data_IF_327949825841
#
_entry.id   IF_327949825841
#
_cell.length_a   1.000
_cell.length_b   1.000
_cell.length_c   1.000
_cell.angle_alpha   90.00
_cell.angle_beta   90.00
_cell.angle_gamma   90.00
#
_symmetry.space_group_name_H-M   'P 1'
#
loop_
_entity.id
_entity.type
_entity.pdbx_description
1 polymer ?
#
# COMPACT_ATOMS: atom_id res chain seq x y z
N UNK A 1 -14.73 -22.68 -11.57
CA UNK A 1 -14.44 -23.26 -12.97
C UNK A 1 -13.20 -23.11 -13.06
N UNK A 2 -12.02 -23.70 -14.08
CA UNK A 2 -11.31 -22.86 -14.46
C UNK A 2 -11.59 -22.40 -15.63
N UNK A 3 -11.08 -21.33 -15.42
CA UNK A 3 -11.07 -20.27 -16.51
C UNK A 3 -10.01 -20.86 -18.21
N UNK A 4 -10.10 -21.54 -18.67
CA UNK A 4 -8.99 -21.84 -20.21
C UNK A 4 -7.85 -20.35 -20.41
N UNK A 5 -6.71 -21.00 -19.98
CA UNK A 5 -5.77 -20.23 -19.74
C UNK A 5 -5.04 -20.45 -21.60
N UNK A 6 -5.93 -19.63 -22.32
CA UNK A 6 -6.14 -20.27 -23.85
C UNK A 6 -5.14 -18.77 -24.65
N UNK A 7 -5.08 -18.97 -26.38
CA UNK A 7 -4.29 -17.91 -26.94
C UNK A 7 -4.69 -16.30 -26.82
N UNK A 8 -6.01 -15.89 -26.70
CA UNK A 8 -7.10 -15.13 -26.17
C UNK A 8 -6.44 -14.28 -25.01
N UNK A 9 -6.69 -15.29 -24.08
CA UNK A 9 -5.81 -14.51 -22.75
C UNK A 9 -4.42 -14.28 -22.76
N UNK A 10 -3.92 -15.20 -23.63
CA UNK A 10 -2.27 -14.60 -23.55
C UNK A 10 -2.03 -13.86 -24.67
N UNK A 11 -2.88 -13.20 -25.78
CA UNK A 11 -2.70 -11.97 -26.36
C UNK A 11 -2.88 -10.97 -25.43
N UNK A 12 -3.57 -10.95 -24.54
CA UNK A 12 -4.36 -9.69 -23.43
C UNK A 12 -2.66 -9.59 -22.31
N UNK A 13 -2.27 -10.83 -22.01
CA UNK A 13 -1.24 -10.49 -21.57
C UNK A 13 0.15 -9.79 -21.97
N UNK A 14 0.57 -10.49 -23.17
CA UNK A 14 1.32 -10.17 -24.26
C UNK A 14 0.94 -8.65 -24.67
N UNK A 15 -0.50 -7.76 -24.25
CA UNK A 15 -0.79 -6.79 -24.77
C UNK A 15 -0.68 -5.54 -23.22
N UNK A 16 -0.75 -6.16 -22.21
CA UNK A 16 -0.35 -5.55 -20.72
C UNK A 16 1.10 -5.31 -20.78
N UNK A 17 1.79 -6.96 -20.94
CA UNK A 17 3.25 -6.36 -20.76
C UNK A 17 4.20 -5.12 -21.79
N UNK A 18 3.46 -5.84 -23.51
CA UNK A 18 4.13 -4.15 -23.72
C UNK A 18 3.95 -3.01 -23.10
N UNK A 19 2.53 -2.28 -23.02
CA UNK A 19 1.52 -1.19 -22.50
C UNK A 19 3.06 -1.09 -21.42
N UNK A 20 3.01 -1.97 -20.43
CA UNK A 20 3.83 -1.41 -18.86
C UNK A 20 5.18 -1.25 -19.47
N UNK A 21 6.05 -2.01 -21.07
CA UNK A 21 6.93 -1.58 -20.89
C UNK A 21 7.90 -0.36 -22.01
N UNK A 22 6.12 0.32 -22.77
CA UNK A 22 6.38 1.29 -23.44
C UNK A 22 6.20 3.04 -22.40
N UNK A 23 5.69 2.49 -21.41
CA UNK A 23 5.29 3.34 -20.11
C UNK A 23 6.40 3.81 -19.51
N UNK A 24 7.89 2.47 -19.49
CA UNK A 24 8.61 2.77 -18.96
C UNK A 24 8.87 1.66 -17.30
N UNK A 25 7.62 0.92 -16.86
CA UNK A 25 7.28 0.12 -15.88
C UNK A 25 7.93 -1.28 -15.82
N UNK A 26 7.77 -1.76 -16.91
CA UNK A 26 8.59 -3.24 -17.45
C UNK A 26 9.66 -2.86 -17.55
N UNK A 27 11.41 -3.12 -17.08
CA UNK A 27 12.27 -2.79 -17.61
C UNK A 27 13.20 -4.10 -18.14
N UNK A 28 13.16 -5.37 -16.95
CA UNK A 28 13.92 -6.26 -16.97
C UNK A 28 13.33 -7.49 -17.84
N UNK A 29 14.02 -7.90 -18.47
CA UNK A 29 13.63 -9.48 -19.51
C UNK A 29 13.01 -10.30 -19.27
N UNK A 30 13.63 -10.36 -17.23
CA UNK A 30 12.85 -11.48 -16.55
C UNK A 30 11.67 -11.26 -15.97
N UNK A 31 11.29 -9.92 -15.82
CA UNK A 31 9.79 -9.29 -15.39
C UNK A 31 8.74 -8.98 -16.55
N UNK A 32 9.33 -9.10 -17.85
CA UNK A 32 8.70 -9.27 -19.24
C UNK A 32 7.90 -10.84 -19.30
N UNK A 33 9.25 -11.73 -18.85
CA UNK A 33 8.53 -13.42 -19.55
C UNK A 33 7.54 -13.57 -18.44
N UNK A 34 7.88 -12.78 -16.85
CA UNK A 34 6.85 -13.34 -15.69
C UNK A 34 5.47 -12.95 -15.81
N UNK A 35 5.34 -11.66 -16.43
CA UNK A 35 4.10 -10.81 -16.88
C UNK A 35 3.39 -11.40 -18.27
N UNK A 36 3.94 -12.29 -18.87
CA UNK A 36 3.52 -12.59 -20.00
C UNK A 36 2.76 -14.40 -20.19
N UNK A 37 3.48 -14.43 -18.86
CA UNK A 37 3.63 -16.38 -18.73
C UNK A 37 2.36 -16.63 -17.43
N UNK A 38 2.33 -15.33 -16.53
CA UNK A 38 1.59 -15.43 -15.08
C UNK A 38 0.35 -15.31 -15.97
N UNK A 39 -0.82 -15.51 -15.65
CA UNK A 39 -2.25 -15.81 -16.02
C UNK A 39 -3.05 -14.79 -14.76
N UNK A 40 -3.23 -13.62 -14.67
CA UNK A 40 -3.77 -12.98 -14.02
C UNK A 40 -4.98 -13.22 -13.34
N UNK A 41 -5.78 -14.16 -14.48
CA UNK A 41 -7.55 -14.17 -14.46
C UNK A 41 -7.50 -15.39 -13.64
N UNK A 42 -6.63 -16.14 -13.44
CA UNK A 42 -6.70 -17.28 -12.67
C UNK A 42 -6.59 -16.81 -11.01
N UNK A 43 -5.48 -15.85 -10.72
CA UNK A 43 -5.61 -15.14 -9.95
C UNK A 43 -6.54 -14.24 -8.97
N UNK A 44 -7.39 -13.98 -10.32
CA UNK A 44 -8.73 -13.20 -10.04
C UNK A 44 -9.74 -13.52 -11.09
N UNK A 45 -10.44 -14.25 -10.17
CA UNK A 45 -11.63 -15.12 -10.48
C UNK A 45 -12.53 -14.18 -10.86
N UNK A 46 -13.15 -13.35 -9.98
CA UNK A 46 -13.92 -12.24 -9.19
C UNK A 46 -13.33 -10.89 -8.59
N UNK A 47 -14.10 -10.11 -9.24
CA UNK A 47 -13.46 -8.57 -9.28
C UNK A 47 -14.92 -7.91 -8.32
N UNK A 48 -15.03 -6.75 -7.80
CA UNK A 48 -15.87 -6.21 -7.67
C UNK A 48 -15.72 -4.48 -8.18
N UNK A 49 -16.77 -3.96 -8.83
CA UNK A 49 -16.87 -2.26 -9.51
C UNK A 49 -18.00 -1.39 -8.49
N UNK A 50 -17.86 -0.43 -8.58
CA UNK A 50 -19.33 -0.12 -7.83
C UNK A 50 -19.58 0.62 -8.98
N UNK A 51 -20.86 0.41 -9.00
CA UNK A 51 -22.22 0.88 -9.41
C UNK A 51 -23.26 1.58 -8.69
N UNK A 52 -23.24 2.76 -8.87
CA UNK A 52 -24.41 3.98 -8.52
C UNK A 52 -24.34 3.83 -6.77
N UNK A 53 -23.31 3.61 -6.55
CA UNK A 53 -22.44 2.90 -4.93
C UNK A 53 -22.76 1.79 -4.63
N UNK A 54 -22.92 0.94 -4.93
CA UNK A 54 -23.16 -0.51 -4.63
C UNK A 54 -22.13 -1.26 -5.27
N UNK A 55 -21.66 -2.02 -4.65
CA UNK A 55 -20.72 -2.63 -5.24
C UNK A 55 -21.15 -4.31 -6.15
N UNK A 56 -21.64 -4.02 -7.19
CA UNK A 56 -21.63 -5.52 -7.99
C UNK A 56 -19.84 -6.35 -7.82
N UNK A 57 -20.28 -7.60 -8.01
CA UNK A 57 -19.11 -8.57 -8.80
C UNK A 57 -19.14 -8.75 -10.31
N UNK A 58 -18.38 -8.85 -10.72
CA UNK A 58 -17.85 -9.44 -12.26
C UNK A 58 -17.09 -10.59 -12.11
N UNK A 59 -17.18 -11.22 -13.09
CA UNK A 59 -16.70 -12.72 -13.17
C UNK A 59 -16.78 -12.69 -14.82
N UNK A 60 -16.16 -13.93 -15.50
CA UNK A 60 -15.93 -14.08 -16.80
C UNK A 60 -17.29 -14.25 -17.14
N UNK A 61 -18.38 -14.09 -16.89
CA UNK A 61 -19.74 -14.56 -17.60
C UNK A 61 -19.83 -12.68 -17.81
N UNK A 62 -18.80 -11.64 -17.50
CA UNK A 62 -19.53 -10.49 -17.84
C UNK A 62 -18.28 -10.01 -19.35
N UNK A 63 -19.03 -9.60 -20.25
CA UNK A 63 -17.99 -9.53 -21.53
C UNK A 63 -16.45 -8.48 -21.46
N UNK A 64 -16.49 -7.87 -20.24
CA UNK A 64 -15.75 -6.57 -20.17
C UNK A 64 -14.35 -7.35 -19.38
N UNK A 65 -14.66 -8.67 -18.66
CA UNK A 65 -13.81 -9.44 -17.78
C UNK A 65 -12.48 -9.27 -18.23
N UNK A 66 -12.13 -9.65 -19.22
CA UNK A 66 -10.81 -10.60 -19.15
C UNK A 66 -9.92 -8.85 -19.64
N UNK A 67 -10.41 -8.09 -20.79
CA UNK A 67 -10.45 -6.86 -20.71
C UNK A 67 -9.66 -6.33 -19.06
N UNK A 68 -10.81 -5.89 -18.83
CA UNK A 68 -10.61 -5.17 -17.03
C UNK A 68 -9.49 -5.94 -16.21
N UNK A 69 -9.19 -7.38 -16.42
CA UNK A 69 -7.97 -8.21 -15.52
C UNK A 69 -7.17 -7.95 -16.16
N UNK A 70 -7.11 -7.62 -17.43
CA UNK A 70 -5.64 -7.50 -18.29
C UNK A 70 -5.33 -6.04 -18.35
N UNK A 71 -6.54 -4.89 -17.72
CA UNK A 71 -6.03 -3.53 -17.76
C UNK A 71 -5.02 -3.27 -16.54
N UNK A 72 -4.52 -1.58 -16.67
CA UNK A 72 -3.83 -1.14 -15.97
C UNK A 72 -3.98 -0.66 -14.44
N UNK A 73 -4.96 -1.54 -13.63
CA UNK A 73 -5.66 -0.99 -13.06
C UNK A 73 -5.98 -1.52 -11.67
N UNK A 74 -5.93 -1.01 -10.49
CA UNK A 74 -6.27 -2.17 -9.63
C UNK A 74 -7.58 -2.61 -9.45
N UNK A 75 -7.75 -3.95 -8.86
CA UNK A 75 -9.05 -4.74 -8.94
C UNK A 75 -9.74 -5.11 -7.57
N UNK A 76 -10.52 -4.35 -6.47
CA UNK A 76 -11.36 -4.71 -5.93
C UNK A 76 -11.70 -6.53 -5.65
N UNK A 77 -11.27 -7.14 -5.03
CA UNK A 77 -10.99 -8.48 -5.13
C UNK A 77 -12.09 -9.24 -3.74
N UNK A 78 -12.35 -8.24 -2.74
CA UNK A 78 -13.17 -8.38 -1.27
C UNK A 78 -13.51 -7.51 -0.64
N UNK A 79 -15.23 -6.96 -0.58
CA UNK A 79 -15.55 -6.64 0.37
C UNK A 79 -16.39 -6.78 1.60
N UNK A 80 -16.03 -6.22 2.54
CA UNK A 80 -16.54 -6.68 4.21
C UNK A 80 -17.29 -5.28 4.62
N UNK A 81 -18.59 -5.52 4.63
CA UNK A 81 -19.54 -4.55 5.22
C UNK A 81 -19.89 -3.49 4.53
N UNK A 82 -19.37 -3.48 3.20
CA UNK A 82 -19.88 -1.75 1.97
C UNK A 82 -18.29 -1.66 1.63
N UNK A 83 -17.31 -2.12 2.70
CA UNK A 83 -16.00 -1.56 2.64
C UNK A 83 -14.74 -2.92 1.68
N UNK A 84 -14.05 -2.37 0.69
CA UNK A 84 -12.97 -2.74 -0.62
C UNK A 84 -11.77 -3.42 1.30
N UNK A 85 -11.54 -4.52 1.13
CA UNK A 85 -10.62 -5.49 1.87
C UNK A 85 -9.38 -5.79 1.73
N UNK A 86 -9.87 -6.62 0.48
CA UNK A 86 -8.62 -6.83 -0.56
C UNK A 86 -8.83 -6.31 -2.08
N UNK A 87 -7.38 -6.55 -2.79
CA UNK A 87 -6.96 -6.10 -4.01
C UNK A 87 -6.23 -7.09 -4.38
N UNK A 88 -6.47 -6.90 -6.18
CA UNK A 88 -4.98 -7.26 -7.03
C UNK A 88 -4.74 -6.00 -7.43
N UNK A 89 -3.77 -5.57 -6.96
CA UNK A 89 -3.16 -4.30 -7.16
C UNK A 89 -2.96 -3.69 -8.43
N UNK A 90 -2.50 -2.85 -8.81
CA UNK A 90 -2.68 -2.27 -10.36
C UNK A 90 -1.33 -2.53 -11.03
N UNK A 91 -1.27 -2.73 -11.56
CA UNK A 91 0.41 -3.97 -12.37
C UNK A 91 1.42 -2.99 -12.14
N UNK A 92 1.37 -1.76 -12.81
CA UNK A 92 2.53 -0.99 -13.10
C UNK A 92 3.30 -0.23 -11.56
N UNK A 93 1.97 -0.14 -10.58
CA UNK A 93 2.84 -0.45 -9.30
C UNK A 93 3.52 -1.68 -8.92
N UNK A 94 2.75 -2.84 -9.45
CA UNK A 94 3.32 -4.31 -8.94
C UNK A 94 4.73 -4.34 -9.50
N UNK A 95 5.43 -3.92 -10.75
CA UNK A 95 5.92 -4.44 -11.31
C UNK A 95 7.32 -3.29 -10.88
N UNK A 96 6.86 -1.92 -10.96
CA UNK A 96 7.53 -0.96 -10.21
C UNK A 96 8.55 -1.64 -8.82
N UNK A 97 7.43 -1.53 -7.71
CA UNK A 97 8.19 -2.16 -6.75
C UNK A 97 9.08 -3.58 -7.11
N UNK A 98 8.31 -4.51 -7.92
CA UNK A 98 9.67 -5.41 -7.82
C UNK A 98 10.79 -5.51 -8.97
N UNK A 99 10.65 -4.26 -9.76
CA UNK A 99 12.14 -3.96 -10.00
C UNK A 99 13.00 -3.37 -9.33
N UNK A 100 12.47 -2.26 -8.48
CA UNK A 100 13.23 -1.89 -7.40
C UNK A 100 13.50 -2.97 -5.86
N UNK A 101 12.90 -3.82 -5.90
CA UNK A 101 13.20 -4.96 -5.21
C UNK A 101 14.32 -5.61 -5.59
N UNK A 102 14.98 -5.40 -7.19
CA UNK A 102 16.02 -6.16 -7.39
C UNK A 102 16.51 -7.66 -7.36
N UNK A 103 15.34 -8.30 -7.36
CA UNK A 103 15.68 -9.77 -6.99
C UNK A 103 16.13 -10.76 -7.87
N UNK A 104 16.99 -11.39 -7.57
CA UNK A 104 18.50 -12.10 -8.57
C UNK A 104 18.27 -13.62 -7.99
N UNK A 105 18.58 -14.39 -9.24
CA UNK A 105 18.76 -15.90 -9.33
C UNK A 105 19.33 -15.86 -7.81
N UNK A 106 18.40 -17.64 -7.29
CA UNK A 106 18.46 -17.87 -5.61
C UNK A 106 18.17 -17.72 -4.39
N UNK A 107 17.82 -16.31 -4.66
CA UNK A 107 17.19 -15.27 -3.70
C UNK A 107 15.88 -15.77 -2.61
N UNK A 108 16.23 -15.94 -1.64
CA UNK A 108 14.92 -15.78 -0.89
C UNK A 108 13.94 -14.62 -0.86
N UNK A 109 12.66 -14.55 -1.58
CA UNK A 109 12.29 -13.40 -1.60
C UNK A 109 10.18 -13.97 -0.71
N UNK A 110 10.42 -13.24 -0.18
CA UNK A 110 9.44 -12.96 1.21
C UNK A 110 8.22 -11.77 0.76
N UNK A 111 6.88 -12.30 1.32
CA UNK A 111 5.85 -11.37 0.50
C UNK A 111 4.87 -11.24 2.05
N UNK A 112 4.49 -10.01 2.04
CA UNK A 112 3.41 -9.93 3.15
C UNK A 112 2.13 -9.18 2.61
N UNK A 113 1.31 -9.82 2.59
CA UNK A 113 -0.50 -9.64 2.15
C UNK A 113 -0.74 -10.36 0.88
N UNK A 114 -0.30 -11.22 1.08
CA UNK A 114 -0.88 -12.78 -0.14
C UNK A 114 -1.93 -12.00 -1.41
N UNK A 115 -3.01 -12.11 -0.99
CA UNK A 115 -4.06 -11.30 -1.42
C UNK A 115 -4.97 -12.50 -2.45
N UNK A 116 -5.03 -12.14 -3.62
CA UNK A 116 -5.34 -13.40 -4.76
C UNK A 116 -4.03 -14.26 -4.79
N UNK A 117 -2.74 -13.51 -4.65
CA UNK A 117 -1.37 -14.72 -4.57
C UNK A 117 -1.10 -14.27 -6.29
N UNK A 118 -1.62 -13.12 -7.20
CA UNK A 118 -1.16 -12.61 -8.54
C UNK A 118 0.13 -12.74 -8.52
N UNK A 119 0.90 -11.55 -7.38
CA UNK A 119 1.86 -10.99 -7.34
C UNK A 119 3.09 -12.12 -7.13
N UNK A 120 2.46 -12.95 -6.27
CA UNK A 120 3.31 -14.18 -5.47
C UNK A 120 3.24 -15.14 -6.79
N UNK A 121 2.40 -15.11 -7.93
CA UNK A 121 2.53 -15.80 -9.36
C UNK A 121 3.60 -15.43 -9.82
N UNK A 122 4.15 -14.05 -10.37
CA UNK A 122 4.86 -13.27 -10.95
C UNK A 122 6.76 -13.76 -10.33
N UNK A 123 6.85 -13.87 -8.67
CA UNK A 123 7.59 -13.93 -7.95
C UNK A 123 8.30 -15.66 -8.03
N UNK A 124 7.22 -16.24 -8.24
CA UNK A 124 7.32 -17.89 -8.34
C UNK A 124 8.19 -17.94 -9.65
N UNK A 125 7.50 -17.51 -10.33
CA UNK A 125 8.40 -17.30 -12.40
C UNK A 125 9.25 -17.32 -12.24
N UNK A 126 9.64 -15.85 -11.34
CA UNK A 126 11.47 -14.91 -11.37
C UNK A 126 12.08 -16.12 -10.57
N UNK A 127 11.91 -16.46 -9.47
CA UNK A 127 12.41 -17.45 -8.54
C UNK A 127 12.36 -18.84 -8.16
N UNK A 128 11.32 -19.05 -8.91
CA UNK A 128 11.14 -20.74 -8.22
C UNK A 128 9.99 -20.59 -7.11
N UNK A 129 8.90 -21.70 -6.75
CA UNK A 129 8.27 -21.13 -5.53
C UNK A 129 9.12 -21.76 -4.28
N UNK A 130 10.17 -22.55 -4.12
CA UNK A 130 10.80 -23.28 -3.30
C UNK A 130 11.74 -21.90 -2.85
N UNK A 131 11.71 -20.65 -3.24
CA UNK A 131 12.49 -19.41 -2.63
C UNK A 131 11.72 -18.62 -2.40
N UNK A 132 10.41 -19.01 -2.56
CA UNK A 132 9.28 -18.25 -2.03
C UNK A 132 8.04 -18.00 -0.44
N UNK A 133 7.87 -17.34 -0.07
CA UNK A 133 7.57 -17.54 1.07
C UNK A 133 6.21 -16.25 1.06
N UNK A 134 4.54 -16.06 1.72
CA UNK A 134 4.11 -15.47 1.51
C UNK A 134 3.30 -15.09 2.96
N UNK A 135 3.13 -14.46 3.28
CA UNK A 135 1.79 -14.05 4.01
C UNK A 135 0.33 -13.91 3.75
N UNK A 136 -0.58 -13.99 4.46
CA UNK A 136 -2.16 -13.53 4.38
C UNK A 136 -2.67 -13.55 5.71
N UNK A 137 -3.19 -12.29 6.34
CA UNK A 137 -3.88 -12.35 7.65
C UNK A 137 -5.29 -13.16 7.07
N UNK A 138 -6.00 -13.16 6.19
CA UNK A 138 -7.60 -13.63 5.92
C UNK A 138 -7.09 -15.44 5.20
N UNK A 139 -7.39 -16.43 6.68
CA UNK A 139 -7.66 -17.11 6.40
C UNK A 139 -7.54 -18.18 4.70
N UNK A 140 -9.00 -17.20 4.66
CA UNK A 140 -9.80 -17.66 3.71
C UNK A 140 -9.30 -17.46 2.60
N UNK A 141 -8.45 -16.06 1.85
CA UNK A 141 -8.01 -15.69 0.88
C UNK A 141 -6.47 -16.41 1.23
N UNK A 142 -5.93 -16.71 2.11
CA UNK A 142 -4.63 -17.70 2.16
C UNK A 142 -4.85 -19.10 1.67
N UNK A 143 -6.11 -19.61 1.97
CA UNK A 143 -6.35 -20.83 1.64
C UNK A 143 -6.93 -21.04 -0.09
N UNK A 144 -7.57 -19.06 -0.27
CA UNK A 144 -8.05 -19.55 -2.05
C UNK A 144 -6.60 -19.44 -2.95
N UNK A 145 -5.65 -18.30 -2.72
CA UNK A 145 -4.24 -18.49 -3.39
C UNK A 145 -2.86 -19.57 -3.38
N UNK A 146 -3.45 -20.48 -2.05
CA UNK A 146 -2.76 -21.91 -2.76
C UNK A 146 -3.29 -22.64 -3.32
N UNK A 147 -4.28 -22.54 -3.86
CA UNK A 147 -5.19 -23.50 -4.75
C UNK A 147 -5.01 -22.75 -5.84
N UNK A 148 -4.88 -21.59 -6.02
CA UNK A 148 -4.45 -20.76 -7.48
C UNK A 148 -2.89 -20.66 -7.53
N UNK A 149 -1.73 -20.68 -6.77
CA UNK A 149 -0.31 -21.53 -6.83
C UNK A 149 -0.39 -22.84 -7.29
N UNK A 150 -1.56 -23.27 -6.83
CA UNK A 150 -1.45 -25.09 -7.63
C UNK A 150 -1.83 -24.95 -8.40
N UNK A 151 -2.69 -24.20 -8.90
CA UNK A 151 -3.46 -24.21 -10.98
C UNK A 151 -2.34 -23.63 -11.85
N UNK A 152 -1.32 -22.91 -10.80
CA UNK A 152 -0.51 -22.10 -11.63
C UNK A 152 0.64 -23.27 -12.07
N UNK A 153 0.79 -24.46 -11.24
CA UNK A 153 2.18 -25.45 -11.27
C UNK A 153 3.22 -25.42 -9.92
N UNK A 154 2.73 -23.95 -8.93
CA UNK A 154 3.61 -23.75 -8.03
C UNK A 154 2.99 -24.32 -6.69
N UNK A 155 3.79 -24.51 -5.60
CA UNK A 155 3.69 -24.56 -4.51
C UNK A 155 4.57 -24.22 -3.07
N UNK A 156 4.52 -22.57 -3.18
CA UNK A 156 5.12 -22.13 -2.20
C UNK A 156 4.73 -21.83 -0.83
N UNK A 157 5.07 -21.50 0.13
CA UNK A 157 5.17 -21.31 1.65
C UNK A 157 3.74 -20.41 1.43
N UNK A 158 2.65 -20.33 1.72
CA UNK A 158 2.13 -19.70 1.88
C UNK A 158 1.77 -19.69 3.64
N UNK A 159 1.64 -19.05 4.80
CA UNK A 159 1.79 -18.34 5.77
C UNK A 159 -0.09 -17.69 6.19
N UNK A 160 -0.64 -18.17 6.89
CA UNK A 160 -1.72 -17.88 7.53
C UNK A 160 -1.41 -16.83 8.66
N UNK A 161 -1.33 -15.80 8.75
CA UNK A 161 -1.36 -14.86 10.05
C UNK A 161 -1.07 -13.77 9.87
N UNK A 162 -1.05 -12.87 10.94
CA UNK A 162 -0.55 -11.16 11.38
C UNK A 162 0.57 -11.22 10.99
N UNK A 163 0.77 -10.44 9.77
CA UNK A 163 2.42 -9.76 9.87
C UNK A 163 3.31 -9.15 10.94
N UNK A 164 2.32 -8.41 11.61
CA UNK A 164 2.89 -7.74 12.96
C UNK A 164 3.64 -8.55 13.47
N UNK A 165 3.29 -9.96 13.73
CA UNK A 165 3.89 -10.62 14.26
C UNK A 165 5.22 -11.07 13.58
N UNK A 166 5.64 -10.73 12.39
CA UNK A 166 6.43 -11.64 11.53
C UNK A 166 6.32 -12.95 10.85
N UNK A 167 7.06 -13.63 10.36
CA UNK A 167 7.44 -14.38 9.92
C UNK A 167 7.48 -15.99 10.78
N UNK A 168 6.75 -16.96 10.69
CA UNK A 168 7.24 -18.60 11.74
C UNK A 168 8.32 -18.53 11.26
N UNK A 169 8.98 -18.94 11.85
CA UNK A 169 11.02 -19.63 11.82
C UNK A 169 11.82 -18.87 11.56
N UNK A 170 11.46 -17.69 11.18
CA UNK A 170 12.48 -16.44 10.56
C UNK A 170 13.59 -17.14 9.21
N UNK A 171 12.50 -16.82 7.98
CA UNK A 171 13.23 -17.72 6.87
C UNK A 171 14.84 -16.98 6.50
N UNK A 172 15.27 -15.97 7.20
CA UNK A 172 16.34 -15.27 6.62
C UNK A 172 16.16 -14.76 5.41
N UNK A 173 15.21 -14.45 4.88
CA UNK A 173 15.03 -13.33 3.39
C UNK A 173 16.07 -12.83 3.04
N UNK A 174 16.19 -12.64 1.65
CA UNK A 174 17.20 -12.15 0.65
C UNK A 174 16.80 -10.84 0.45
N UNK A 175 15.23 -11.08 0.04
CA UNK A 175 13.82 -9.67 -0.31
C UNK A 175 12.86 -9.80 0.75
N UNK A 176 12.22 -8.57 0.73
CA UNK A 176 11.10 -8.66 1.43
C UNK A 176 10.47 -7.82 0.53
N UNK A 177 9.03 -8.38 0.65
CA UNK A 177 8.49 -6.92 -0.52
C UNK A 177 7.04 -7.16 0.52
N UNK A 178 6.13 -5.96 0.99
CA UNK A 178 4.92 -5.66 2.07
C UNK A 178 3.74 -5.04 0.92
N UNK A 179 2.62 -5.12 0.36
CA UNK A 179 1.84 -4.78 -0.17
C UNK A 179 0.62 -4.75 0.07
N UNK A 180 1.01 -4.37 1.73
CA UNK A 180 -0.26 -3.20 2.38
C UNK A 180 0.28 -2.46 3.11
N UNK A 181 -0.12 -1.56 3.63
CA UNK A 181 -0.13 -0.22 4.36
C UNK A 181 0.12 -0.69 5.84
N UNK A 182 0.93 -0.22 6.88
CA UNK A 182 1.42 -0.10 8.66
C UNK A 182 0.87 1.41 8.80
N UNK A 183 0.96 1.76 9.76
CA UNK A 183 0.96 3.12 10.63
C UNK A 183 2.47 3.15 10.92
N UNK A 184 3.38 2.32 11.22
CA UNK A 184 4.56 1.84 11.77
C UNK A 184 5.00 0.44 10.60
N UNK A 185 6.02 0.09 10.12
CA UNK A 185 6.87 -0.97 9.58
C UNK A 185 7.12 -2.03 10.68
N UNK A 186 6.63 -3.09 10.57
CA UNK A 186 6.45 -3.89 11.75
C UNK A 186 8.17 -4.72 12.20
N UNK A 187 8.84 -4.01 13.55
CA UNK A 187 10.35 -4.58 13.21
C UNK A 187 10.38 -6.30 13.35
N UNK A 188 9.22 -6.66 13.69
CA UNK A 188 9.09 -8.45 13.48
C UNK A 188 9.53 -8.93 11.90
N UNK A 189 8.81 -8.10 10.84
CA UNK A 189 9.33 -8.59 9.67
C UNK A 189 10.95 -7.97 9.38
N UNK A 190 11.85 -6.59 9.86
CA UNK A 190 12.78 -6.26 9.59
C UNK A 190 13.90 -7.54 10.42
N UNK A 191 13.57 -8.51 11.07
CA UNK A 191 14.27 -9.32 11.94
C UNK A 191 13.98 -11.04 10.65
N UNK A 192 13.15 -11.04 9.97
CA UNK A 192 13.11 -11.60 8.75
C UNK A 192 13.98 -11.76 7.71
N UNK A 193 14.73 -10.52 7.44
CA UNK A 193 15.75 -10.23 6.18
C UNK A 193 16.89 -10.11 6.80
N UNK A 194 17.81 -10.93 6.06
CA UNK A 194 19.20 -11.16 6.15
C UNK A 194 19.82 -9.42 6.09
N UNK A 195 21.02 -9.51 6.56
CA UNK A 195 21.96 -8.49 6.61
C UNK A 195 22.43 -7.99 5.00
N UNK A 196 22.13 -7.07 4.72
CA UNK A 196 22.39 -6.83 3.21
C UNK A 196 21.24 -7.06 2.22
N UNK A 197 20.17 -7.66 2.88
CA UNK A 197 18.85 -7.66 2.05
C UNK A 197 17.90 -6.65 2.04
N UNK A 198 16.91 -6.40 1.28
CA UNK A 198 16.36 -5.71 0.54
C UNK A 198 15.24 -5.43 0.87
N UNK A 199 14.53 -4.28 1.48
CA UNK A 199 12.81 -4.05 1.43
C UNK A 199 12.28 -3.70 0.60
N UNK A 200 11.17 -3.60 0.13
CA UNK A 200 10.39 -2.68 -0.58
C UNK A 200 8.99 -2.84 0.29
N UNK A 201 8.42 -1.46 0.65
CA UNK A 201 7.11 -1.49 1.24
C UNK A 201 6.69 -0.33 1.11
N UNK A 202 5.33 -0.09 1.51
CA UNK A 202 4.71 1.29 1.54
C UNK A 202 4.51 1.26 2.92
N UNK A 203 5.23 3.05 3.09
CA UNK A 203 4.97 3.63 4.29
C UNK A 203 4.07 5.28 4.00
N UNK A 204 2.91 5.52 4.52
CA UNK A 204 2.13 6.59 4.40
C UNK A 204 1.56 6.53 2.72
N UNK A 205 1.87 7.63 2.15
CA UNK A 205 1.35 7.40 0.44
C UNK A 205 2.69 7.10 -0.65
N UNK A 206 3.84 6.59 -0.33
CA UNK A 206 4.78 6.30 -0.67
C UNK A 206 5.54 4.82 -0.34
N UNK A 207 6.56 4.76 -1.57
CA UNK A 207 7.14 3.22 -1.35
C UNK A 207 8.62 3.47 -0.66
N UNK A 208 8.63 3.09 0.43
CA UNK A 208 10.38 3.06 0.68
C UNK A 208 11.16 1.53 0.13
N UNK A 209 12.87 1.85 -0.18
CA UNK A 209 13.29 0.87 -0.61
C UNK A 209 14.51 1.16 0.68
N UNK A 210 14.65 -0.55 1.66
CA UNK A 210 15.29 -0.35 2.27
C UNK A 210 16.21 -1.36 2.58
N UNK A 211 17.47 -1.11 2.93
CA UNK A 211 18.43 -1.96 2.75
C UNK A 211 18.78 -1.94 4.72
N UNK A 212 18.61 -3.95 4.55
CA UNK A 212 18.99 -4.13 6.04
C UNK A 212 19.99 -4.37 6.54
N UNK A 213 20.84 -3.37 7.62
CA UNK A 213 21.42 -2.91 7.98
C UNK A 213 22.29 -3.85 9.27
N UNK A 214 22.88 -3.98 10.33
CA UNK A 214 23.65 -4.80 11.31
C UNK A 214 22.35 -4.49 12.48
N UNK A 215 22.09 -6.08 13.16
CA UNK A 215 20.93 -5.71 14.07
C UNK A 215 19.41 -5.41 13.59
N UNK A 216 18.73 -6.27 12.61
CA UNK A 216 17.77 -5.49 11.98
C UNK A 216 17.43 -3.97 11.45
N UNK A 217 18.41 -3.45 11.73
CA UNK A 217 18.19 -2.09 11.43
C UNK A 217 18.02 -1.97 9.82
N UNK A 218 16.54 -1.40 9.65
CA UNK A 218 16.13 -0.91 8.05
C UNK A 218 16.59 0.91 7.78
N UNK A 219 16.84 1.26 6.67
CA UNK A 219 17.64 2.25 6.45
C UNK A 219 17.64 2.45 4.70
N UNK A 220 16.60 3.63 4.16
CA UNK A 220 16.89 4.28 3.00
C UNK A 220 15.66 5.04 2.28
N UNK A 221 14.83 4.82 1.50
CA UNK A 221 15.03 6.27 0.55
C UNK A 221 13.37 5.80 -0.14
N UNK A 222 12.29 6.85 -0.34
CA UNK A 222 11.22 6.56 -0.62
C UNK A 222 11.40 6.45 -2.32
N UNK A 223 10.37 5.78 -2.88
CA UNK A 223 10.71 5.57 -4.86
C UNK A 223 9.70 7.43 -5.13
N UNK A 224 10.02 7.67 -6.00
CA UNK A 224 9.23 9.01 -6.72
C UNK A 224 7.64 8.45 -6.68
N UNK A 225 7.70 7.27 -7.26
CA UNK A 225 5.82 7.14 -7.21
C UNK A 225 5.58 7.35 -6.03
N UNK A 226 3.98 7.47 -6.32
CA UNK A 226 2.85 7.43 -5.25
C UNK A 226 2.66 6.11 -4.71
N UNK A 227 2.41 5.47 -3.90
CA UNK A 227 1.30 4.58 -3.47
C UNK A 227 0.18 4.11 -2.48
N UNK A 228 -0.82 4.11 -2.99
CA UNK A 228 -2.27 3.81 -1.96
C UNK A 228 -2.73 2.27 -1.43
N UNK A 229 -2.13 2.07 -0.66
CA UNK A 229 -2.20 0.36 -0.38
C UNK A 229 -3.39 0.65 0.97
N UNK A 230 -4.24 -0.58 0.52
CA UNK A 230 -5.35 -0.74 1.74
C UNK A 230 -4.53 -0.85 3.69
N UNK A 231 -4.84 -0.41 4.02
CA UNK A 231 -4.23 -0.79 5.43
C UNK A 231 -4.06 -1.95 6.51
N UNK A 232 -3.14 -2.45 6.81
CA UNK A 232 -3.08 -3.22 7.56
C UNK A 232 -4.68 -3.32 8.84
N UNK A 233 -5.17 -4.53 8.81
CA UNK A 233 -6.08 -4.63 9.46
C UNK A 233 -6.04 -6.01 10.43
N UNK A 234 -7.20 -5.89 11.34
CA UNK A 234 -7.80 -7.31 12.04
C UNK A 234 -8.29 -8.19 11.07
N UNK A 235 -8.41 -9.95 11.47
CA UNK A 235 -9.42 -10.38 11.22
C UNK A 235 -10.81 -10.10 10.95
N UNK A 236 -11.39 -10.18 9.91
CA UNK A 236 -12.92 -9.58 9.74
C UNK A 236 -13.36 -8.31 9.63
N UNK A 237 -12.24 -7.16 10.49
CA UNK A 237 -12.10 -5.94 10.25
C UNK A 237 -12.04 -5.02 8.74
N UNK A 238 -12.59 -3.89 8.40
CA UNK A 238 -12.05 -2.99 7.29
C UNK A 238 -11.16 -2.40 7.71
N UNK A 239 -9.97 -2.38 8.88
CA UNK A 239 -9.07 -1.29 8.82
C UNK A 239 -9.21 0.04 9.30
N UNK A 240 -10.38 0.51 8.52
CA UNK A 240 -10.68 1.92 8.59
C UNK A 240 -10.76 2.37 10.41
N UNK A 241 -10.43 3.71 11.03
CA UNK A 241 -11.05 4.70 11.77
C UNK A 241 -12.27 4.88 11.60
N UNK A 242 -13.80 4.40 12.80
CA UNK A 242 -15.06 4.84 12.65
C UNK A 242 -15.26 6.39 12.88
N UNK A 243 -15.60 6.76 11.82
CA UNK A 243 -16.24 8.49 12.05
C UNK A 243 -16.54 8.60 13.41
N UNK A 244 -16.11 9.15 14.15
CA UNK A 244 -16.25 9.19 15.60
C UNK A 244 -17.72 10.22 15.69
N UNK A 245 -18.69 10.53 14.81
CA UNK A 245 -19.57 11.78 14.58
C UNK A 245 -19.50 13.21 15.04
N UNK A 246 -19.98 14.39 14.60
CA UNK A 246 -19.63 15.57 14.77
C UNK A 246 -19.94 15.70 16.37
N UNK A 247 -18.43 16.22 16.88
CA UNK A 247 -18.71 16.37 18.15
C UNK A 247 -19.57 17.57 18.90
N UNK A 248 -20.07 17.56 19.92
CA UNK A 248 -20.89 18.65 20.72
C UNK A 248 -20.04 19.92 21.33
N UNK A 249 -18.89 19.38 21.48
CA UNK A 249 -17.58 20.86 22.21
C UNK A 249 -16.64 20.51 21.00
N UNK A 250 -16.34 21.97 20.65
CA UNK A 250 -15.39 22.10 19.68
C UNK A 250 -14.91 23.24 19.65
N UNK A 251 -13.21 23.30 19.26
CA UNK A 251 -13.08 25.07 19.28
C UNK A 251 -12.80 25.58 17.94
N UNK A 252 -13.05 26.40 17.31
CA UNK A 252 -13.16 27.36 16.39
C UNK A 252 -12.43 28.23 16.04
N UNK A 253 -11.51 28.29 15.20
CA UNK A 253 -10.76 29.37 15.24
C UNK A 253 -10.62 29.26 12.79
N UNK A 254 -9.76 30.52 12.74
CA UNK A 254 -9.29 30.65 11.08
C UNK A 254 -8.36 29.82 10.75
N UNK A 255 -8.65 28.90 9.87
CA UNK A 255 -7.35 28.29 9.01
C UNK A 255 -6.25 29.76 8.78
N UNK A 256 -5.20 28.89 8.88
CA UNK A 256 -3.61 29.63 7.94
C UNK A 256 -3.66 29.02 6.63
N UNK A 257 -4.22 28.08 6.44
CA UNK A 257 -4.26 27.38 4.79
C UNK A 257 -5.90 26.57 4.84
N UNK A 258 -5.81 26.58 3.61
CA UNK A 258 -7.26 26.45 3.30
C UNK A 258 -6.94 25.07 2.23
N UNK A 259 -8.37 24.63 2.88
CA UNK A 259 -8.35 22.45 2.79
C UNK A 259 -8.36 22.46 0.65
N UNK A 260 -8.17 23.13 0.40
CA UNK A 260 -7.58 22.93 -1.48
C UNK A 260 -6.22 22.17 -1.06
N UNK A 261 -5.61 22.26 -0.38
CA UNK A 261 -4.29 21.85 -0.04
C UNK A 261 -4.09 20.71 -0.04
N UNK A 262 -5.02 19.48 0.25
CA UNK A 262 -5.72 18.56 0.51
C UNK A 262 -5.37 17.61 -1.15
N UNK A 263 -5.19 18.72 -2.41
CA UNK A 263 -4.77 18.00 -3.70
C UNK A 263 -3.47 18.05 -4.16
N UNK A 264 -2.89 18.92 -3.08
CA UNK A 264 -1.35 18.82 -3.86
C UNK A 264 -0.32 17.55 -2.68
N UNK A 265 -0.35 16.73 -4.55
CA UNK A 265 0.15 15.27 -3.98
C UNK A 265 1.30 14.86 -2.90
N UNK A 266 2.55 15.82 -2.92
CA UNK A 266 3.63 15.97 -2.28
C UNK A 266 3.63 16.24 -1.08
N UNK A 267 2.39 17.16 -0.93
CA UNK A 267 1.99 17.46 0.85
C UNK A 267 1.73 16.30 1.45
N UNK A 268 0.71 15.63 0.48
CA UNK A 268 -0.23 14.74 0.98
C UNK A 268 0.40 13.57 1.33
N UNK A 269 1.43 13.47 0.35
CA UNK A 269 3.00 11.85 0.49
C UNK A 269 3.42 12.71 2.04
N UNK A 270 3.37 13.75 2.50
CA UNK A 270 4.37 14.34 3.46
C UNK A 270 3.41 14.38 4.70
N UNK A 271 2.16 14.70 5.10
CA UNK A 271 1.33 14.39 5.55
C UNK A 271 0.75 13.17 6.46
N UNK A 272 1.08 12.21 5.10
CA UNK A 272 0.54 10.95 5.42
C UNK A 272 1.32 10.28 6.23
N UNK A 273 2.76 10.96 6.08
CA UNK A 273 3.98 9.96 7.38
C UNK A 273 3.95 10.68 8.49
N UNK A 274 3.34 11.64 9.13
CA UNK A 274 3.24 11.92 10.45
C UNK A 274 1.88 11.69 10.85
N UNK A 275 0.68 11.75 10.38
CA UNK A 275 -0.56 11.76 10.33
C UNK A 275 -1.10 10.03 9.60
N UNK A 276 -0.25 9.01 9.63
CA UNK A 276 -0.60 7.77 8.71
C UNK A 276 -1.54 6.85 9.24
N UNK A 277 -1.56 7.18 10.33
CA UNK A 277 -2.77 6.85 11.50
C UNK A 277 -4.55 7.27 11.59
N UNK A 278 -4.50 8.61 11.14
CA UNK A 278 -5.53 9.07 10.97
C UNK A 278 -6.69 8.28 9.76
N UNK A 279 -7.85 8.60 9.77
CA UNK A 279 -8.32 9.09 8.38
C UNK A 279 -8.98 9.89 8.16
N UNK A 280 -9.93 10.65 7.09
CA UNK A 280 -10.12 11.13 6.72
C UNK A 280 -11.06 11.14 5.46
N UNK A 281 -11.82 12.51 5.16
CA UNK A 281 -12.78 12.53 4.22
C UNK A 281 -12.55 14.08 3.38
N UNK A 282 -12.88 14.23 2.10
CA UNK A 282 -12.92 15.68 1.45
C UNK A 282 -14.57 15.75 1.13
N UNK A 283 -14.99 16.68 1.47
CA UNK A 283 -16.98 17.21 1.38
C UNK A 283 -16.74 17.54 -0.08
N UNK A 284 -17.49 17.12 -0.78
CA UNK A 284 -17.86 17.77 -2.43
C UNK A 284 -19.04 17.92 -2.67
N UNK A 285 -19.45 18.84 -3.47
CA UNK A 285 -20.63 19.73 -3.99
C UNK A 285 -20.83 18.23 -5.02
N UNK A 286 -22.54 19.10 -5.68
CA UNK A 286 -22.85 18.27 -6.61
C UNK A 286 -22.26 18.09 -8.14
N UNK A 287 -21.14 19.67 -7.94
CA UNK A 287 -20.35 18.91 -9.30
C UNK A 287 -19.08 18.27 -8.74
N UNK A 288 -18.72 17.59 -7.64
CA UNK A 288 -17.35 17.24 -7.32
C UNK A 288 -16.06 18.01 -7.24
N UNK A 289 -16.77 18.99 -6.51
CA UNK A 289 -15.61 19.93 -6.26
C UNK A 289 -15.30 20.18 -4.42
N UNK A 290 -14.22 19.97 -4.39
CA UNK A 290 -13.90 19.82 -2.76
C UNK A 290 -14.27 20.90 -1.59
N UNK A 291 -15.27 21.17 -1.42
CA UNK A 291 -16.04 22.33 -0.36
C UNK A 291 -15.55 22.01 1.04
N UNK A 292 -15.14 21.13 1.70
CA UNK A 292 -14.51 20.64 3.19
C UNK A 292 -13.29 19.35 3.05
N UNK A 293 -12.88 19.36 3.95
CA UNK A 293 -11.98 18.43 4.12
C UNK A 293 -11.95 17.93 5.86
N UNK A 294 -12.38 16.29 6.40
CA UNK A 294 -11.77 15.96 7.42
C UNK A 294 -11.15 14.53 8.19
N UNK A 295 -10.56 15.51 9.48
CA UNK A 295 -9.68 14.44 9.75
C UNK A 295 -9.84 13.25 11.17
N UNK A 296 -9.44 12.38 11.39
CA UNK A 296 -10.03 12.20 12.58
C UNK A 296 -8.98 10.92 12.85
N UNK A 297 -8.91 10.63 14.36
CA UNK A 297 -8.32 9.32 14.86
C UNK A 297 -8.96 8.61 15.77
N UNK A 298 -8.41 7.33 16.15
CA UNK A 298 -8.73 6.11 17.03
C UNK A 298 -9.17 7.30 18.60
N UNK A 299 -7.98 8.11 18.87
CA UNK A 299 -8.52 8.37 19.86
C UNK A 299 -9.39 9.46 20.24
N UNK A 300 -9.90 9.77 19.42
CA UNK A 300 -11.09 10.68 19.40
C UNK A 300 -11.39 12.04 19.00
N UNK A 301 -9.62 12.17 18.80
CA UNK A 301 -9.28 13.48 17.84
C UNK A 301 -9.91 13.82 16.53
N UNK A 302 -10.41 14.95 16.17
CA UNK A 302 -10.97 15.18 15.43
C UNK A 302 -10.90 16.81 14.60
N UNK A 303 -10.96 17.29 13.14
CA UNK A 303 -11.23 18.38 12.46
C UNK A 303 -11.61 18.34 11.46
N UNK A 304 -12.45 19.41 11.38
CA UNK A 304 -13.33 19.85 10.01
C UNK A 304 -12.95 20.98 9.56
N UNK A 305 -12.72 21.27 8.20
CA UNK A 305 -12.59 22.66 7.30
C UNK A 305 -13.16 23.13 6.61
N UNK A 306 -14.05 24.12 6.58
CA UNK A 306 -14.64 24.13 5.68
C UNK A 306 -14.32 26.05 4.52
N UNK A 307 -13.34 25.82 4.20
CA UNK A 307 -12.71 27.27 3.47
C UNK A 307 -11.30 27.68 4.38
N UNK A 308 -12.06 28.56 5.31
CA UNK A 308 -10.70 29.15 6.28
C UNK A 308 -11.50 29.16 7.35
N UNK A 309 -12.77 28.15 7.97
CA UNK A 309 -13.21 28.06 9.41
C UNK A 309 -12.63 26.53 9.60
N UNK A 310 -11.66 26.43 10.86
CA UNK A 310 -11.17 25.32 11.46
C UNK A 310 -12.38 24.95 12.78
N UNK A 311 -12.66 23.86 12.95
CA UNK A 311 -13.38 23.36 13.95
C UNK A 311 -12.33 21.70 14.22
N UNK A 312 -11.88 21.91 15.62
CA UNK A 312 -11.37 20.55 16.08
C UNK A 312 -11.78 20.46 17.87
N UNK A 313 -11.40 19.25 17.64
CA UNK A 313 -12.08 18.55 19.18
C UNK A 313 -11.09 17.35 19.32
N UNK A 314 -11.08 16.94 20.65
CA UNK A 314 -10.18 15.94 20.91
C UNK A 314 -8.73 16.18 21.69
N UNK A 315 -8.33 15.13 21.72
CA UNK A 315 -6.84 15.02 22.56
C UNK A 315 -5.81 15.98 22.02
N UNK A 316 -5.70 15.71 20.42
CA UNK A 316 -4.61 16.17 19.50
C UNK A 316 -5.40 17.19 18.71
N UNK A 317 -4.45 18.13 18.13
CA UNK A 317 -5.18 19.45 17.60
C UNK A 317 -4.59 18.66 15.91
N UNK A 318 -5.68 18.05 15.31
CA UNK A 318 -5.07 17.51 14.31
C UNK A 318 -4.75 18.53 13.33
N UNK A 319 -5.64 19.61 12.63
CA UNK A 319 -5.70 20.38 11.95
C UNK A 319 -4.40 21.68 12.49
N UNK A 320 -4.00 21.90 13.33
CA UNK A 320 -2.67 22.77 13.80
C UNK A 320 -1.43 21.39 13.28
N UNK A 321 -1.53 20.00 13.43
CA UNK A 321 -0.39 19.35 12.94
C UNK A 321 -0.22 19.25 11.31
N UNK A 322 -1.50 19.63 10.89
CA UNK A 322 -1.58 19.69 9.57
C UNK A 322 -0.79 21.15 9.04
N UNK A 323 -1.05 21.99 9.41
CA UNK A 323 -0.69 23.65 9.44
C UNK A 323 0.62 23.57 9.39
N UNK A 324 1.35 23.17 11.07
CA UNK A 324 2.47 22.67 10.86
C UNK A 324 3.42 21.46 9.88
N UNK A 325 3.47 20.76 9.63
CA UNK A 325 3.30 20.01 8.19
C UNK A 325 4.00 20.82 7.39
N UNK A 326 2.54 21.63 6.35
CA UNK A 326 2.41 22.38 5.92
C UNK A 326 3.97 23.47 5.92
N UNK A 327 3.72 24.15 7.11
CA UNK A 327 4.76 25.20 7.48
C UNK A 327 6.03 24.68 7.16
N UNK A 328 6.37 23.34 7.61
CA UNK A 328 7.82 22.67 7.57
C UNK A 328 8.00 22.14 5.70
N UNK A 329 7.11 21.82 4.99
CA UNK A 329 7.00 21.48 3.94
C UNK A 329 7.47 22.49 3.05
N UNK A 330 6.78 23.92 2.98
CA UNK A 330 7.18 24.68 2.12
C UNK A 330 8.62 25.60 2.86
N UNK A 331 9.17 25.90 3.91
CA UNK A 331 10.21 26.15 4.50
C UNK A 331 11.14 24.78 3.49
N UNK A 332 11.38 24.04 3.43
CA UNK A 332 12.34 22.89 3.00
C UNK A 332 12.05 23.08 1.43
N UNK A 333 11.27 24.06 0.54
CA UNK A 333 11.23 24.40 -0.75
C UNK A 333 10.16 22.47 -1.20
N UNK A 334 9.28 22.27 -0.76
CA UNK A 334 8.30 21.28 -1.01
C UNK A 334 9.08 19.89 -1.86
N UNK A 335 9.98 19.56 -1.05
CA UNK A 335 10.68 18.60 -1.34
C UNK A 335 9.82 17.19 -2.29
N UNK A 336 10.60 16.81 -3.35
CA UNK A 336 9.81 15.54 -3.75
C UNK A 336 9.81 13.97 -2.81
N UNK A 337 8.78 13.18 -3.07
CA UNK A 337 9.24 12.04 -2.39
C UNK A 337 10.18 11.16 -2.02
N UNK A 338 11.33 11.22 -3.18
CA UNK A 338 12.46 10.35 -3.23
C UNK A 338 13.53 11.62 -2.52
N UNK A 339 13.32 12.75 -1.67
CA UNK A 339 13.89 13.02 -1.46
C UNK A 339 13.92 12.76 0.11
N UNK A 340 13.00 11.92 0.52
CA UNK A 340 12.32 11.34 1.90
C UNK A 340 13.47 10.33 1.92
N UNK A 341 13.45 9.87 3.12
CA UNK A 341 13.84 8.49 3.70
C UNK A 341 13.27 7.97 5.16
N UNK A 342 13.43 7.03 5.25
CA UNK A 342 13.28 6.26 6.45
C UNK A 342 14.80 5.39 7.21
N UNK A 343 14.22 5.12 8.44
CA UNK A 343 15.26 4.83 9.19
C UNK A 343 14.15 3.83 10.46
N UNK A 344 14.32 2.60 10.22
CA UNK A 344 13.38 1.56 11.17
C UNK A 344 14.22 0.79 12.20
N UNK A 345 14.38 0.67 13.13
CA UNK A 345 15.13 0.31 14.50
C UNK A 345 14.38 -0.66 15.24
N UNK A 346 14.69 -1.68 16.41
CA UNK A 346 13.77 -1.93 17.30
C UNK A 346 12.78 -1.24 18.35
N UNK A 347 13.16 0.08 18.08
CA UNK A 347 12.78 0.93 19.20
C UNK A 347 11.95 1.45 18.77
N UNK A 348 12.14 2.38 17.63
CA UNK A 348 11.89 3.77 16.81
C UNK A 348 11.97 3.59 15.37
N UNK A 349 10.93 4.41 14.52
CA UNK A 349 11.12 4.51 13.34
C UNK A 349 10.96 5.91 12.98
N UNK A 350 11.97 6.81 12.19
CA UNK A 350 11.71 7.83 11.99
C UNK A 350 11.90 8.49 10.57
N UNK A 351 11.22 9.46 10.38
CA UNK A 351 11.88 10.20 8.41
C UNK A 351 12.53 11.10 8.73
N UNK A 352 13.31 11.21 7.80
CA UNK A 352 14.11 12.08 7.13
C UNK A 352 14.23 12.59 5.82
N UNK A 353 14.33 13.66 5.75
CA UNK A 353 14.62 14.64 4.73
C UNK A 353 16.17 14.75 4.13
N UNK A 354 16.45 14.45 2.39
CA UNK A 354 17.63 13.98 2.25
C UNK A 354 18.61 13.53 2.41
N UNK A 355 19.17 13.53 4.11
CA UNK A 355 20.26 12.29 4.99
C UNK A 355 19.15 12.17 6.24
N UNK A 356 19.86 10.77 6.76
CA UNK A 356 19.33 10.74 8.32
C UNK A 356 19.41 11.68 9.56
N UNK A 357 20.47 13.26 9.27
CA UNK A 357 20.71 13.52 10.49
C UNK A 357 19.52 14.85 9.99
N UNK A 358 19.32 14.59 9.41
CA UNK A 358 17.60 16.09 9.10
C UNK A 358 15.89 15.20 9.43
N UNK A 359 15.91 15.35 10.48
CA UNK A 359 14.54 14.66 10.92
C UNK A 359 13.24 15.02 10.21
N UNK A 360 12.56 14.75 9.61
CA UNK A 360 11.02 15.22 9.75
C UNK A 360 10.24 15.20 10.75
N UNK A 361 9.64 16.02 11.04
CA UNK A 361 8.85 16.34 12.65
C UNK A 361 7.81 15.25 12.54
N UNK A 362 7.63 14.99 13.15
CA UNK A 362 6.93 13.87 13.71
C UNK A 362 5.94 14.17 15.03
N UNK A 363 6.50 15.15 15.50
CA UNK A 363 5.69 15.35 16.79
C UNK A 363 4.74 16.48 16.42
N UNK A 364 3.01 15.31 16.87
CA UNK A 364 1.91 15.77 17.50
C UNK A 364 2.56 15.05 18.73
N UNK A 365 3.11 15.72 19.31
CA UNK A 365 3.43 15.32 21.27
C UNK A 365 2.16 16.17 21.44
N UNK A 366 1.12 16.08 22.43
CA UNK A 366 0.50 16.78 23.71
C UNK A 366 0.90 18.24 23.86
N UNK A 367 0.36 19.48 23.96
CA UNK A 367 1.13 20.68 24.86
C UNK A 367 0.89 19.78 26.33
N UNK A 368 1.92 19.79 27.10
CA UNK A 368 2.31 19.32 28.26
C UNK A 368 0.72 20.08 29.28
#
# INVERSE_FOLDING_TARGET
MSYPDDGGTSALRSSLAQRLAQEGHLRSPQWHSAVEETPRHIYVPLFYRQVEGKWESVNADDPDYFDTVYSNTALTTQVISGRATSSSSQPSLMIDMLEELGIEDGQKVGEVATGTGYNGGLICHRVGDQHFVTMELDPELSRLAKTRFQECGYSPVVVAGDARAGFPCHPELDRLIVTCGFDAFPYALARAVRRGGVVVCPLGWGNARLTAGKDGVLEGRFLAGGSYFMQARAVGSTGGVPYPHDPGRFTERTAQIDHSLVRDEMFRFAQSLVLGECNEATELDGEGNATGYRIWSRDGSWASVDGTKVRQAGPRRLWDAVEEIHAWFETHGRPARDRFGVTVTADAQHYWLDEPGSPVPLSLVPPE
#
